data_IF_406775092710
#
_entry.id   IF_406775092710
#
_cell.length_a   1.000
_cell.length_b   1.000
_cell.length_c   1.000
_cell.angle_alpha   90.00
_cell.angle_beta   90.00
_cell.angle_gamma   90.00
#
_symmetry.space_group_name_H-M   'P 1'
#
loop_
_entity.id
_entity.type
_entity.pdbx_description
1 polymer ?
#
# COMPACT_ATOMS: atom_id res chain seq x y z
N UNK A 1 -22.02 -2.70 -1.23
CA UNK A 1 -21.77 -1.67 -0.70
C UNK A 1 -21.13 -2.02 0.78
N UNK A 2 -21.46 -2.52 1.69
CA UNK A 2 -20.79 -2.55 2.93
C UNK A 2 -19.17 -2.90 3.16
N UNK A 3 -18.89 -3.84 2.08
CA UNK A 3 -17.55 -4.05 2.21
C UNK A 3 -16.80 -2.77 1.37
N UNK A 4 -17.34 -2.85 0.45
CA UNK A 4 -16.73 -1.09 0.17
C UNK A 4 -16.47 -0.03 0.65
N UNK A 5 -17.54 0.29 1.66
CA UNK A 5 -17.47 1.54 2.60
C UNK A 5 -16.79 0.78 3.52
N UNK A 6 -16.35 -0.21 3.98
CA UNK A 6 -15.70 -0.69 5.16
C UNK A 6 -14.06 -0.72 4.20
N UNK A 7 -13.89 -0.68 3.58
CA UNK A 7 -12.52 -0.69 3.53
C UNK A 7 -12.14 0.40 2.78
N UNK A 8 -13.18 1.36 2.38
CA UNK A 8 -13.08 2.99 2.37
C UNK A 8 -12.56 4.07 3.40
N UNK A 9 -13.29 3.46 4.64
CA UNK A 9 -13.04 3.57 6.18
C UNK A 9 -11.85 3.04 6.64
N UNK A 10 -11.40 2.09 6.62
CA UNK A 10 -10.28 1.23 6.66
C UNK A 10 -8.55 1.88 6.01
N UNK A 11 -8.81 2.49 5.00
CA UNK A 11 -7.69 2.81 4.29
C UNK A 11 -7.32 4.42 4.34
N UNK A 12 -8.55 4.72 4.34
CA UNK A 12 -8.61 6.69 4.35
C UNK A 12 -9.04 6.98 5.43
N UNK A 13 -9.17 8.32 5.12
CA UNK A 13 -8.97 9.31 6.00
C UNK A 13 -10.47 9.93 4.90
N UNK A 14 -11.52 8.90 4.23
CA UNK A 14 -12.52 9.92 3.84
C UNK A 14 -13.55 9.45 4.42
N UNK A 15 -14.32 10.34 5.17
CA UNK A 15 -15.80 10.03 5.85
C UNK A 15 -16.61 8.62 4.76
N UNK A 16 -17.01 7.85 5.43
CA UNK A 16 -18.40 7.18 4.78
C UNK A 16 -19.68 6.82 5.93
N UNK A 17 -20.67 6.63 5.41
CA UNK A 17 -21.65 6.47 6.17
C UNK A 17 -21.40 5.25 6.86
N UNK A 18 -22.20 4.96 8.42
CA UNK A 18 -21.92 3.88 9.22
C UNK A 18 -20.42 3.37 9.65
N UNK A 19 -19.28 4.27 9.12
CA UNK A 19 -18.25 3.84 10.00
C UNK A 19 -17.89 3.09 11.11
N UNK A 20 -18.50 3.32 11.94
CA UNK A 20 -18.70 3.26 13.52
C UNK A 20 -19.54 1.86 13.69
N UNK A 21 -20.03 1.18 12.66
CA UNK A 21 -20.65 0.20 12.44
C UNK A 21 -20.11 -0.99 11.91
N UNK A 22 -18.36 -1.23 11.88
CA UNK A 22 -18.23 -2.21 10.86
C UNK A 22 -17.46 -2.89 11.88
N UNK A 23 -17.54 -4.52 11.95
CA UNK A 23 -17.00 -5.04 13.34
C UNK A 23 -15.20 -5.62 11.98
N UNK A 24 -14.84 -6.41 13.02
CA UNK A 24 -13.31 -7.15 12.22
C UNK A 24 -13.69 -7.57 11.19
N UNK A 25 -14.90 -9.16 11.31
CA UNK A 25 -15.06 -9.33 10.27
C UNK A 25 -15.11 -8.44 8.69
N UNK A 26 -16.18 -7.61 8.91
CA UNK A 26 -16.23 -6.57 7.78
C UNK A 26 -15.34 -6.04 7.25
N UNK A 27 -14.09 -6.10 8.23
CA UNK A 27 -12.75 -5.47 7.89
C UNK A 27 -12.30 -6.74 6.92
N UNK A 28 -11.96 -7.59 7.68
CA UNK A 28 -11.37 -8.74 6.51
C UNK A 28 -11.78 -9.09 5.44
N UNK A 29 -13.39 -9.36 5.40
CA UNK A 29 -13.93 -9.49 4.29
C UNK A 29 -14.15 -7.98 3.19
N UNK A 30 -13.91 -7.00 3.46
CA UNK A 30 -13.36 -5.78 2.63
C UNK A 30 -12.42 -5.83 2.03
N UNK A 31 -11.27 -7.35 2.47
CA UNK A 31 -10.03 -6.28 1.37
C UNK A 31 -10.09 -7.24 0.31
N UNK A 32 -11.39 -7.81 -0.83
CA UNK A 32 -11.52 -8.01 -1.92
C UNK A 32 -12.13 -6.61 -2.54
N UNK A 33 -12.19 -6.00 -1.84
CA UNK A 33 -12.39 -4.18 -2.20
C UNK A 33 -11.34 -3.33 -2.26
N UNK A 34 -10.32 -3.80 -2.13
CA UNK A 34 -8.80 -2.84 -1.06
C UNK A 34 -8.53 -2.23 -2.89
N UNK A 35 -8.20 -2.91 -4.16
CA UNK A 35 -7.84 -2.83 -5.21
C UNK A 35 -8.81 -1.41 -5.93
N UNK A 36 -10.55 -1.20 -5.42
CA UNK A 36 -11.18 -0.81 -5.82
C UNK A 36 -10.79 0.83 -4.82
N UNK A 37 -10.22 0.41 -3.58
CA UNK A 37 -10.13 2.04 -2.82
C UNK A 37 -8.37 2.30 -3.59
N UNK A 38 -7.86 1.94 -3.55
CA UNK A 38 -6.65 2.08 -4.67
C UNK A 38 -7.12 2.96 -6.26
N UNK A 39 -7.66 1.95 -6.88
CA UNK A 39 -8.34 2.82 -7.77
C UNK A 39 -8.99 4.69 -7.71
N UNK A 40 -9.86 4.09 -6.47
CA UNK A 40 -10.89 6.00 -6.07
C UNK A 40 -9.25 7.38 -5.65
N UNK A 41 -8.64 5.89 -4.76
CA UNK A 41 -7.26 7.15 -4.66
C UNK A 41 -6.86 7.85 -5.59
N UNK A 42 -5.99 6.59 -7.01
CA UNK A 42 -5.61 7.13 -8.29
C UNK A 42 -6.87 8.41 -9.01
N UNK A 43 -8.01 8.06 -8.78
CA UNK A 43 -8.61 8.88 -9.78
C UNK A 43 -8.81 10.09 -8.66
N UNK A 44 -8.99 10.32 -7.47
CA UNK A 44 -8.61 11.96 -7.10
C UNK A 44 -7.45 12.28 -7.40
N UNK A 45 -6.46 11.58 -6.90
CA UNK A 45 -4.68 12.26 -7.44
C UNK A 45 -4.30 12.68 -8.87
N UNK A 46 -5.15 11.85 -9.90
CA UNK A 46 -5.08 12.27 -11.93
C UNK A 46 -6.12 13.12 -11.94
N UNK A 47 -7.29 13.65 -11.01
CA UNK A 47 -7.79 14.71 -11.12
C UNK A 47 -7.10 15.99 -10.66
N UNK A 48 -6.07 15.79 -9.37
CA UNK A 48 -4.82 16.94 -8.69
C UNK A 48 -4.22 17.11 -9.73
N UNK A 49 -3.85 16.36 -10.41
CA UNK A 49 -2.77 16.06 -11.52
C UNK A 49 -2.71 17.09 -12.53
N UNK A 50 -4.00 16.59 -13.07
CA UNK A 50 -4.47 17.54 -14.31
C UNK A 50 -4.63 18.84 -13.87
N UNK A 51 -4.96 19.60 -12.76
CA UNK A 51 -4.93 20.95 -12.22
C UNK A 51 -3.64 21.90 -11.81
N UNK A 52 -2.79 20.61 -11.50
CA UNK A 52 -1.30 20.89 -11.03
C UNK A 52 0.16 21.06 -11.80
N UNK A 53 -0.25 20.18 -12.79
CA UNK A 53 0.69 19.90 -13.83
C UNK A 53 1.02 21.03 -14.53
N UNK A 54 0.12 21.68 -15.00
CA UNK A 54 0.16 23.04 -16.48
C UNK A 54 0.75 23.82 -15.86
N UNK A 55 0.70 23.88 -14.10
CA UNK A 55 1.17 25.03 -13.11
C UNK A 55 2.45 25.09 -12.50
N UNK A 56 2.77 23.98 -12.54
CA UNK A 56 4.28 23.54 -11.76
C UNK A 56 4.95 22.87 -12.16
N UNK A 57 6.25 22.14 -12.28
CA UNK A 57 7.74 21.31 -12.21
C UNK A 57 6.82 20.32 -12.10
N UNK A 58 7.36 18.95 -12.77
CA UNK A 58 7.33 17.69 -12.54
C UNK A 58 7.54 17.12 -11.32
N UNK A 59 8.70 17.51 -10.85
CA UNK A 59 9.14 17.08 -9.84
C UNK A 59 8.08 17.85 -8.38
N UNK A 60 8.10 18.94 -8.57
CA UNK A 60 6.85 19.86 -7.60
C UNK A 60 5.67 19.04 -7.51
N UNK A 61 4.87 18.82 -8.72
CA UNK A 61 3.82 18.33 -8.71
C UNK A 61 3.49 16.58 -8.34
N UNK A 62 4.94 16.23 -8.65
CA UNK A 62 4.98 14.82 -8.08
C UNK A 62 4.93 14.82 -5.95
N UNK A 63 5.47 15.78 -6.00
CA UNK A 63 5.62 15.86 -4.40
C UNK A 63 4.27 16.05 -3.63
N UNK A 64 3.93 16.98 -4.63
CA UNK A 64 2.42 17.58 -4.04
C UNK A 64 1.64 16.74 -3.91
N UNK A 65 1.16 15.46 -5.16
CA UNK A 65 0.46 14.48 -5.16
C UNK A 65 0.53 13.59 -4.39
N UNK A 66 2.20 13.16 -3.97
CA UNK A 66 2.19 12.07 -3.19
C UNK A 66 1.89 12.90 -1.03
N UNK A 67 2.08 14.02 -1.30
CA UNK A 67 1.44 14.73 0.09
C UNK A 67 -0.01 14.98 -0.07
N UNK A 68 -0.53 15.00 -0.53
CA UNK A 68 -2.29 14.76 -0.96
C UNK A 68 -2.41 13.18 -0.36
N UNK A 69 -1.58 12.41 -1.29
CA UNK A 69 -2.19 10.87 -0.85
C UNK A 69 -1.64 10.89 0.32
N UNK A 70 -0.36 10.86 1.22
CA UNK A 70 -0.23 10.48 2.58
C UNK A 70 -1.51 11.52 3.34
N UNK A 71 -2.25 12.50 3.21
CA UNK A 71 -3.57 13.26 3.73
C UNK A 71 -4.29 12.37 4.10
N UNK A 72 -4.76 12.01 2.65
CA UNK A 72 -6.11 11.08 2.30
C UNK A 72 -6.22 9.83 2.74
N UNK A 73 -4.70 8.74 2.67
CA UNK A 73 -4.38 7.44 3.77
C UNK A 73 -4.46 8.07 4.90
N UNK A 74 -4.33 9.60 5.54
CA UNK A 74 -3.54 9.27 7.17
C UNK A 74 -2.19 9.03 7.44
N UNK A 75 -1.74 9.01 6.31
CA UNK A 75 -0.13 8.49 5.87
C UNK A 75 -0.10 7.06 6.65
N UNK A 76 -1.16 6.33 6.94
CA UNK A 76 -1.11 4.83 7.50
C UNK A 76 0.40 3.70 7.36
N UNK A 77 -0.10 4.08 5.91
CA UNK A 77 1.39 3.02 5.52
C UNK A 77 2.46 3.45 5.57
N UNK A 78 2.39 4.83 5.13
CA UNK A 78 4.20 5.63 5.35
C UNK A 78 4.41 5.60 6.90
N UNK A 79 3.59 5.33 7.95
CA UNK A 79 3.88 4.85 9.20
C UNK A 79 4.17 3.47 9.23
N UNK A 80 3.34 2.42 8.44
CA UNK A 80 3.78 1.49 8.70
C UNK A 80 5.24 1.20 8.15
N UNK A 81 5.60 1.79 6.92
CA UNK A 81 7.19 1.17 6.82
C UNK A 81 8.17 2.13 7.54
N UNK A 82 7.72 2.88 7.85
CA UNK A 82 8.46 3.61 9.45
C UNK A 82 8.57 2.38 10.76
N UNK A 83 7.66 2.60 10.81
CA UNK A 83 7.65 1.42 12.27
C UNK A 83 8.46 -0.03 11.67
N UNK A 84 8.78 -0.10 10.63
CA UNK A 84 8.97 -2.08 10.05
C UNK A 84 10.74 -1.43 9.93
N UNK A 85 10.93 -0.24 9.17
CA UNK A 85 12.31 -0.30 9.11
C UNK A 85 12.74 -0.13 10.52
N UNK A 86 12.42 1.06 11.68
CA UNK A 86 12.92 0.84 12.82
C UNK A 86 12.75 -0.66 13.86
N UNK A 87 11.61 -0.90 13.41
CA UNK A 87 11.71 -2.26 14.13
C UNK A 87 12.74 -3.44 13.46
N UNK A 88 12.54 -3.19 12.45
CA UNK A 88 13.57 -4.57 11.67
C UNK A 88 14.95 -4.19 11.55
N UNK A 89 15.47 -3.10 11.87
CA UNK A 89 16.72 -2.71 11.52
C UNK A 89 17.21 -2.15 13.11
N UNK A 90 16.28 -2.01 13.98
CA UNK A 90 17.04 -1.71 15.82
C UNK A 90 17.17 -3.21 16.44
N UNK A 91 15.79 -3.80 15.95
CA UNK A 91 15.48 -4.92 16.84
C UNK A 91 16.43 -6.39 16.88
N UNK A 92 16.79 -6.96 17.87
CA UNK A 92 17.60 -8.48 17.91
C UNK A 92 16.58 -9.49 17.79
N UNK A 93 15.79 -9.90 18.53
CA UNK A 93 14.34 -10.21 19.19
C UNK A 93 13.12 -9.80 18.79
N UNK A 94 12.54 -10.63 18.31
CA UNK A 94 10.72 -10.70 18.18
C UNK A 94 10.06 -9.62 18.87
N UNK A 95 10.66 -9.80 20.08
CA UNK A 95 9.87 -8.95 21.54
C UNK A 95 10.17 -8.01 21.18
N UNK A 96 11.88 -7.52 20.94
CA UNK A 96 12.48 -6.02 20.63
C UNK A 96 11.93 -5.23 18.91
N UNK A 97 11.70 -6.26 18.41
CA UNK A 97 11.28 -5.90 16.92
C UNK A 97 9.90 -5.46 16.97
N UNK A 98 8.92 -5.56 17.83
CA UNK A 98 7.38 -5.49 17.50
C UNK A 98 7.33 -4.90 18.87
N UNK A 99 8.09 -4.25 19.80
CA UNK A 99 7.96 -3.68 20.66
C UNK A 99 8.38 -2.59 20.23
N UNK A 100 9.64 -2.19 19.66
CA UNK A 100 9.86 -0.79 18.44
C UNK A 100 9.16 -0.34 17.66
N UNK A 101 8.48 -1.37 16.81
CA UNK A 101 7.19 -1.10 16.24
C UNK A 101 5.96 -0.54 16.57
N UNK A 102 5.64 -0.58 18.06
CA UNK A 102 4.41 -0.02 18.87
C UNK A 102 4.90 1.89 19.22
N UNK A 103 6.58 1.85 19.11
CA UNK A 103 7.07 3.17 19.80
C UNK A 103 6.35 4.34 18.75
N UNK A 104 6.11 5.89 19.50
CA UNK A 104 5.84 6.37 18.50
C UNK A 104 6.79 7.48 17.77
N UNK A 105 8.14 7.08 18.81
CA UNK A 105 9.48 7.91 18.21
C UNK A 105 10.40 7.47 16.90
N UNK A 106 10.34 7.86 16.01
CA UNK A 106 10.91 7.96 14.85
C UNK A 106 12.31 7.82 14.82
N UNK A 107 13.07 6.78 14.68
CA UNK A 107 14.65 6.78 15.06
C UNK A 107 15.07 6.88 13.19
N UNK A 108 16.36 6.34 13.44
CA UNK A 108 17.46 6.76 12.04
C UNK A 108 16.94 5.51 11.05
N UNK A 109 16.46 4.62 11.41
CA UNK A 109 15.97 3.53 9.68
C UNK A 109 14.71 4.13 9.41
N UNK A 110 13.62 4.24 10.15
CA UNK A 110 12.65 5.37 9.44
C UNK A 110 12.80 6.02 8.75
N UNK A 111 13.64 7.33 9.73
CA UNK A 111 13.71 8.82 8.54
C UNK A 111 14.65 8.79 7.33
N UNK A 112 15.96 7.84 7.21
CA UNK A 112 16.44 7.10 6.12
C UNK A 112 15.12 6.56 5.00
N UNK A 113 14.75 5.52 5.44
CA UNK A 113 13.76 4.99 4.57
C UNK A 113 12.82 5.73 4.13
N UNK A 114 12.13 7.00 4.90
CA UNK A 114 10.71 7.36 4.59
C UNK A 114 11.64 8.47 3.45
N UNK A 115 12.71 8.84 3.52
CA UNK A 115 13.32 10.31 2.84
C UNK A 115 13.35 9.22 1.44
N UNK A 116 14.27 8.03 1.19
CA UNK A 116 14.62 7.51 0.43
C UNK A 116 13.47 7.14 -0.47
N UNK A 117 12.36 6.34 0.42
CA UNK A 117 11.39 5.98 -0.41
C UNK A 117 10.28 7.24 -1.02
N UNK A 118 10.23 7.99 -0.32
CA UNK A 118 9.37 9.07 -0.81
C UNK A 118 10.08 9.91 -2.01
N UNK A 119 11.34 10.06 -1.89
CA UNK A 119 12.46 10.68 -2.75
C UNK A 119 11.81 9.59 -4.37
N UNK A 120 12.33 8.55 -4.21
CA UNK A 120 12.25 7.51 -5.23
C UNK A 120 10.86 8.16 -5.45
N UNK A 121 9.90 7.82 -5.25
CA UNK A 121 8.47 8.00 -5.72
C UNK A 121 8.01 9.17 -6.40
N UNK A 122 8.30 10.45 -5.70
CA UNK A 122 8.45 11.26 -6.14
C UNK A 122 8.91 11.35 -7.83
N UNK A 123 10.17 11.08 -7.65
CA UNK A 123 11.47 11.22 -9.26
C UNK A 123 10.61 10.06 -10.22
N UNK A 124 10.52 9.20 -9.58
CA UNK A 124 9.94 8.21 -10.67
C UNK A 124 8.70 8.62 -11.17
N UNK A 125 7.72 9.57 -10.46
CA UNK A 125 6.53 10.00 -10.87
C UNK A 125 6.73 10.99 -11.56
N UNK A 126 7.62 12.02 -11.54
CA UNK A 126 8.07 13.30 -12.60
C UNK A 126 8.62 13.02 -13.60
N UNK A 127 9.54 11.65 -13.77
CA UNK A 127 9.82 11.10 -15.07
C UNK A 127 8.56 10.87 -15.67
N UNK A 128 7.24 9.79 -15.15
CA UNK A 128 6.07 9.69 -15.57
C UNK A 128 5.45 10.65 -15.90
N UNK A 129 5.41 11.16 -15.48
CA UNK A 129 4.70 12.91 -16.24
C UNK A 129 5.38 13.51 -17.36
N UNK A 130 6.69 13.51 -17.32
CA UNK A 130 7.47 14.33 -18.42
C UNK A 130 6.92 13.12 -19.48
N UNK A 131 6.93 11.71 -19.47
CA UNK A 131 6.70 10.99 -20.42
C UNK A 131 5.06 10.62 -20.74
N UNK A 132 3.75 11.23 -19.73
CA UNK A 132 2.82 11.07 -20.42
C UNK A 132 2.15 9.77 -19.87
N UNK A 133 2.99 9.07 -19.04
CA UNK A 133 2.61 7.76 -18.35
C UNK A 133 1.87 7.78 -16.82
N UNK A 134 2.08 9.41 -16.82
CA UNK A 134 1.48 9.06 -14.81
C UNK A 134 0.20 9.18 -14.72
N UNK A 135 -0.77 8.66 -15.31
CA UNK A 135 -2.13 8.48 -15.11
C UNK A 135 -2.51 7.24 -14.76
N UNK A 136 -1.77 6.13 -16.26
CA UNK A 136 -2.65 5.01 -15.72
C UNK A 136 -1.86 4.18 -15.08
N UNK A 137 -0.27 4.55 -15.12
CA UNK A 137 0.56 4.71 -14.06
C UNK A 137 0.27 4.70 -12.24
N UNK A 138 -0.33 5.65 -12.24
CA UNK A 138 -1.03 6.10 -10.70
C UNK A 138 -2.17 5.32 -10.58
N UNK A 139 -3.09 5.01 -11.20
CA UNK A 139 -4.26 3.92 -10.82
C UNK A 139 -3.43 2.43 -10.56
N UNK A 140 -2.32 1.98 -11.71
CA UNK A 140 -1.60 0.68 -11.33
C UNK A 140 -1.07 0.45 -10.31
N UNK A 141 -0.33 1.65 -9.92
CA UNK A 141 0.66 1.45 -8.52
C UNK A 141 -0.80 1.74 -7.46
N UNK A 142 -1.28 2.21 -7.55
CA UNK A 142 -2.42 2.10 -5.98
C UNK A 142 -3.06 0.85 -6.81
N UNK A 143 -3.25 0.33 -7.17
CA UNK A 143 -4.32 -0.39 -7.46
C UNK A 143 -3.38 -1.92 -6.76
N UNK A 144 -2.61 -2.29 -7.14
CA UNK A 144 -1.23 -3.21 -7.02
C UNK A 144 -0.85 -3.13 -5.73
N UNK A 145 -0.83 -1.55 -4.90
CA UNK A 145 -0.04 -1.62 -3.73
C UNK A 145 -1.47 -1.89 -3.10
N UNK A 146 -2.41 -2.01 -2.84
CA UNK A 146 -2.99 -2.32 -2.04
C UNK A 146 -3.70 -4.04 -2.15
N UNK A 147 -3.12 -3.65 -3.71
CA UNK A 147 -3.68 -5.71 -3.76
C UNK A 147 -2.65 -6.36 -2.64
N UNK A 148 -1.37 -5.96 -2.95
CA UNK A 148 0.13 -6.93 -2.51
C UNK A 148 0.07 -7.25 -0.79
N UNK A 149 -0.87 -6.64 0.11
CA UNK A 149 -1.04 -7.19 0.92
C UNK A 149 -2.27 -8.22 1.52
N UNK A 150 -2.80 -8.03 0.29
CA UNK A 150 -4.01 -8.85 0.16
C UNK A 150 -4.15 -10.53 0.84
N UNK A 151 -3.46 -11.00 -0.35
CA UNK A 151 -2.56 -12.47 -0.15
C UNK A 151 -1.39 -12.27 1.07
N UNK A 152 -0.80 -12.08 1.61
CA UNK A 152 -0.36 -11.81 2.97
C UNK A 152 -0.77 -12.04 4.02
N UNK A 153 -2.56 -11.03 3.97
CA UNK A 153 -3.05 -11.36 5.30
C UNK A 153 -3.79 -12.98 5.52
N UNK A 154 -3.87 -13.65 4.53
CA UNK A 154 -4.16 -14.49 4.36
C UNK A 154 -3.47 -16.11 4.04
N UNK A 155 -2.36 -15.69 3.73
CA UNK A 155 -1.24 -17.09 3.87
C UNK A 155 -0.64 -17.02 5.43
N UNK A 156 -0.12 -15.66 6.07
CA UNK A 156 0.67 -15.44 6.85
C UNK A 156 -0.22 -15.34 8.31
N UNK A 157 0.20 -15.67 9.42
CA UNK A 157 -0.11 -15.71 10.80
C UNK A 157 0.50 -14.35 11.04
N UNK A 158 -0.23 -13.81 12.19
CA UNK A 158 -0.57 -12.41 12.83
C UNK A 158 0.31 -12.56 13.91
N UNK A 159 1.76 -11.77 13.77
CA UNK A 159 2.88 -11.63 15.37
C UNK A 159 2.26 -11.29 15.91
N UNK A 160 1.52 -10.38 16.86
CA UNK A 160 1.36 -10.07 17.66
C UNK A 160 -0.19 -10.91 18.57
N UNK A 161 0.61 -10.99 19.95
CA UNK A 161 -1.02 -12.00 20.78
C UNK A 161 -1.95 -11.21 20.91
N UNK A 162 -1.79 -9.86 20.94
CA UNK A 162 -3.27 -9.12 21.34
C UNK A 162 -2.95 -8.01 20.31
N UNK A 163 -4.51 -7.79 20.28
CA UNK A 163 -5.30 -5.96 18.97
C UNK A 163 -3.91 -6.22 17.88
N UNK A 164 -4.45 -4.92 17.19
CA UNK A 164 -4.00 -4.49 16.05
C UNK A 164 -4.95 -4.55 14.51
N UNK A 165 -5.03 -3.48 13.79
CA UNK A 165 -5.75 -3.06 12.99
C UNK A 165 -5.47 -4.81 11.59
N UNK A 166 -4.47 -5.09 11.62
CA UNK A 166 -3.84 -6.36 10.86
C UNK A 166 -4.52 -7.54 11.12
N UNK A 167 -5.26 -7.50 12.40
CA UNK A 167 -5.38 -8.83 12.91
C UNK A 167 -7.17 -9.26 12.34
N UNK A 168 -7.98 -8.28 12.34
CA UNK A 168 -9.12 -8.26 11.48
C UNK A 168 -9.17 -8.16 9.98
N UNK A 169 -7.91 -8.45 9.58
CA UNK A 169 -7.46 -8.85 8.20
C UNK A 169 -7.38 -10.62 8.17
N UNK A 170 -6.25 -10.68 9.51
CA UNK A 170 -5.51 -11.61 9.21
C UNK A 170 -6.47 -13.39 9.79
N UNK A 171 -7.63 -12.54 10.83
CA UNK A 171 -8.73 -13.77 11.08
C UNK A 171 -9.74 -14.02 9.99
N UNK A 172 -10.27 -13.03 8.96
CA UNK A 172 -11.38 -12.89 8.14
C UNK A 172 -10.89 -12.72 7.14
N UNK A 173 -9.94 -12.66 6.23
CA UNK A 173 -9.78 -13.02 4.91
C UNK A 173 -9.59 -14.39 4.31
N UNK A 174 -10.32 -14.60 3.59
CA UNK A 174 -10.42 -16.03 2.77
C UNK A 174 -10.07 -16.37 1.56
N UNK A 175 -10.41 -17.45 0.83
CA UNK A 175 -10.11 -17.34 -0.57
C UNK A 175 -10.67 -16.67 -1.59
N UNK A 176 -12.47 -16.15 -1.05
CA UNK A 176 -12.75 -15.49 -2.03
C UNK A 176 -12.46 -14.08 -1.83
N UNK A 177 -12.16 -13.78 -0.77
CA UNK A 177 -11.42 -12.18 -0.98
C UNK A 177 -9.88 -11.94 -1.75
N UNK A 178 -8.91 -12.94 -1.47
CA UNK A 178 -8.28 -13.14 -2.36
C UNK A 178 -8.20 -13.28 -3.85
N UNK A 179 -8.89 -14.51 -4.11
CA UNK A 179 -9.26 -14.13 -5.73
C UNK A 179 -10.28 -12.88 -6.09
N UNK A 180 -10.92 -12.33 -5.90
CA UNK A 180 -11.70 -11.41 -5.76
C UNK A 180 -10.66 -10.06 -6.03
N UNK A 181 -9.82 -9.86 -5.38
CA UNK A 181 -8.74 -8.54 -4.87
C UNK A 181 -8.08 -8.97 -6.15
N UNK A 182 -7.57 -10.24 -6.13
CA UNK A 182 -6.92 -10.87 -7.70
C UNK A 182 -7.31 -10.41 -9.16
N UNK A 183 -8.47 -10.40 -9.23
CA UNK A 183 -9.62 -10.28 -10.41
C UNK A 183 -9.68 -8.82 -10.65
N UNK A 184 -9.66 -8.29 -9.70
CA UNK A 184 -9.96 -6.81 -9.58
C UNK A 184 -8.43 -5.79 -10.09
N UNK A 185 -7.21 -6.36 -9.44
CA UNK A 185 -6.11 -6.18 -9.42
C UNK A 185 -5.78 -6.65 -10.95
N UNK A 186 -5.99 -7.12 -11.37
CA UNK A 186 -5.66 -8.11 -12.78
C UNK A 186 -6.13 -7.20 -13.83
N UNK A 187 -8.09 -7.20 -13.73
CA UNK A 187 -8.79 -5.85 -14.38
C UNK A 187 -7.53 -4.92 -15.07
N UNK A 188 -7.84 -4.09 -13.94
CA UNK A 188 -6.99 -2.60 -14.11
C UNK A 188 -5.56 -2.93 -14.34
N UNK A 189 -4.65 -3.67 -13.83
CA UNK A 189 -3.72 -3.80 -14.64
C UNK A 189 -3.54 -4.21 -15.62
N UNK A 190 -4.08 -4.89 -16.75
CA UNK A 190 -4.19 -5.64 -17.60
C UNK A 190 -4.35 -4.86 -18.60
N UNK A 191 -5.76 -3.92 -18.34
CA UNK A 191 -7.10 -3.32 -18.59
C UNK A 191 -6.39 -1.89 -19.40
N UNK A 192 -5.42 -0.98 -18.24
CA UNK A 192 -5.31 0.05 -18.52
C UNK A 192 -3.36 -0.08 -19.29
N UNK A 193 -2.98 -1.47 -19.28
CA UNK A 193 -1.40 -1.71 -19.68
C UNK A 193 -0.86 -2.48 -20.59
N UNK A 194 -2.27 -4.07 -20.83
CA UNK A 194 -2.05 -4.49 -21.07
C UNK A 194 -0.98 -5.51 -20.82
N UNK A 195 0.00 -6.31 -21.54
CA UNK A 195 0.69 -7.42 -21.43
C UNK A 195 2.16 -6.82 -19.74
N UNK A 196 2.21 -5.71 -20.40
CA UNK A 196 2.80 -4.55 -19.42
C UNK A 196 2.25 -4.82 -17.36
N UNK A 197 0.98 -4.60 -17.40
CA UNK A 197 0.64 -5.03 -16.61
C UNK A 197 -0.07 -6.33 -15.82
N UNK A 198 0.52 -7.29 -16.76
CA UNK A 198 0.72 -8.27 -16.06
C UNK A 198 2.01 -9.07 -15.38
N UNK A 199 2.72 -8.01 -16.07
CA UNK A 199 4.37 -7.97 -15.54
C UNK A 199 4.42 -7.69 -14.24
N UNK A 200 3.60 -6.60 -14.02
CA UNK A 200 3.51 -5.39 -12.86
C UNK A 200 2.77 -6.26 -11.52
N UNK A 201 2.14 -7.26 -11.83
CA UNK A 201 0.84 -7.82 -10.95
C UNK A 201 1.97 -8.91 -10.37
N UNK A 202 2.57 -9.48 -11.26
CA UNK A 202 3.59 -10.43 -10.99
C UNK A 202 4.89 -10.39 -10.11
N UNK A 203 5.44 -9.18 -10.50
CA UNK A 203 6.62 -8.15 -9.80
C UNK A 203 5.95 -8.03 -8.64
N UNK A 204 4.93 -7.63 -8.24
CA UNK A 204 4.41 -7.31 -7.29
C UNK A 204 3.80 -8.26 -6.55
N UNK A 205 3.78 -9.40 -6.66
CA UNK A 205 3.33 -10.48 -6.24
C UNK A 205 4.40 -11.50 -5.67
N UNK A 206 5.61 -11.46 -6.20
CA UNK A 206 6.87 -11.53 -6.06
C UNK A 206 7.65 -10.88 -4.70
N UNK A 207 7.42 -9.09 -4.72
CA UNK A 207 8.12 -8.78 -3.77
C UNK A 207 7.11 -8.88 -2.60
N UNK A 208 5.96 -8.98 -2.70
CA UNK A 208 4.73 -8.87 -1.33
C UNK A 208 5.27 -10.48 -0.79
N UNK A 209 5.44 -11.18 -1.34
CA UNK A 209 6.09 -13.03 -0.93
C UNK A 209 7.30 -12.35 -0.81
N UNK A 210 8.14 -12.42 -1.14
CA UNK A 210 9.56 -11.48 -0.29
C UNK A 210 9.69 -11.26 1.09
N UNK A 211 8.90 -9.87 1.16
CA UNK A 211 8.79 -9.24 2.03
C UNK A 211 8.01 -9.98 3.41
N UNK A 212 7.04 -10.85 3.02
CA UNK A 212 5.98 -11.70 3.92
C UNK A 212 6.80 -12.86 4.06
N UNK A 213 7.72 -13.52 3.24
CA UNK A 213 8.69 -14.38 3.92
C UNK A 213 9.65 -13.48 4.90
N UNK A 214 10.32 -12.47 4.62
CA UNK A 214 11.07 -11.81 5.44
C UNK A 214 10.15 -11.35 6.63
N UNK A 215 9.29 -10.88 6.88
CA UNK A 215 8.12 -10.17 7.70
C UNK A 215 8.06 -12.19 9.04
N UNK A 216 7.79 -13.04 8.13
CA UNK A 216 7.61 -15.00 8.95
C UNK A 216 8.90 -14.97 9.45
N UNK A 217 10.06 -14.72 8.70
CA UNK A 217 11.42 -14.91 9.72
C UNK A 217 11.78 -14.38 10.55
N UNK A 218 11.22 -13.39 10.95
CA UNK A 218 12.03 -12.12 11.65
C UNK A 218 11.17 -11.75 13.09
N UNK A 219 9.59 -12.14 12.87
CA UNK A 219 8.81 -11.94 13.88
C UNK A 219 7.82 -12.66 13.75
N UNK A 220 8.13 -14.17 12.80
CA UNK A 220 6.63 -15.45 13.08
C UNK A 220 5.65 -14.88 12.13
N UNK A 221 5.36 -13.81 11.78
CA UNK A 221 3.94 -13.42 10.91
C UNK A 221 4.32 -12.05 10.60
N UNK A 222 3.17 -11.57 9.97
CA UNK A 222 2.82 -10.13 9.90
C UNK A 222 2.03 -8.96 10.52
N UNK A 223 2.32 -8.23 10.60
CA UNK A 223 1.11 -6.88 11.53
C UNK A 223 0.61 -5.78 10.76
N UNK A 224 -0.38 -4.80 11.01
CA UNK A 224 -0.73 -4.22 10.31
C UNK A 224 0.35 -3.14 9.40
N UNK A 225 1.41 -3.00 10.22
CA UNK A 225 2.81 -2.42 9.89
C UNK A 225 3.15 -2.91 9.00
N UNK A 226 3.71 -3.91 8.89
CA UNK A 226 4.25 -4.66 8.21
C UNK A 226 3.10 -4.73 6.28
N UNK A 227 2.14 -4.60 6.82
CA UNK A 227 1.11 -4.77 5.37
C UNK A 227 0.91 -3.27 4.70
N UNK A 228 1.16 -2.26 5.59
CA UNK A 228 1.72 -0.87 5.09
C UNK A 228 2.52 -0.73 4.21
N UNK A 229 4.07 -0.91 5.08
CA UNK A 229 5.06 -1.04 4.43
C UNK A 229 5.09 -1.57 3.24
N UNK A 230 4.34 -3.24 2.54
CA UNK A 230 4.17 -3.82 1.66
C UNK A 230 3.69 -2.96 0.80
N UNK A 231 2.34 -2.09 1.45
CA UNK A 231 1.76 -1.35 0.30
C UNK A 231 2.57 -0.40 -0.47
N UNK A 232 3.53 0.34 0.45
CA UNK A 232 4.42 1.48 0.02
C UNK A 232 5.62 0.99 -1.27
N UNK A 233 6.25 -0.37 -0.71
CA UNK A 233 7.22 -1.19 -1.56
C UNK A 233 6.46 -1.47 -2.87
N UNK A 234 5.45 -1.93 -2.76
CA UNK A 234 4.55 -2.26 -4.57
C UNK A 234 4.61 -1.28 -4.62
N UNK A 235 4.14 0.10 -4.47
CA UNK A 235 3.77 1.42 -5.23
C UNK A 235 4.93 1.85 -5.85
N UNK A 236 6.24 1.46 -5.01
CA UNK A 236 7.51 2.27 -5.36
C UNK A 236 7.95 1.27 -6.51
N UNK A 237 7.61 -0.29 -6.32
CA UNK A 237 8.13 -1.30 -7.31
C UNK A 237 7.73 -0.65 -8.48
N UNK A 238 5.78 -0.68 -8.78
CA UNK A 238 5.35 -0.12 -9.72
C UNK A 238 5.92 1.31 -10.56
N UNK A 239 6.23 2.05 -9.96
CA UNK A 239 6.27 3.35 -10.48
C UNK A 239 7.75 3.21 -10.79
N UNK A 240 8.72 2.64 -10.46
CA UNK A 240 10.34 2.29 -11.01
C UNK A 240 10.16 1.31 -12.01
N UNK A 241 9.74 0.36 -12.49
CA UNK A 241 9.22 -0.70 -13.64
C UNK A 241 8.59 0.03 -14.63
N UNK A 242 7.24 0.41 -14.21
CA UNK A 242 6.87 1.07 -15.42
C UNK A 242 7.81 2.07 -16.30
N UNK A 243 9.06 3.04 -15.58
CA UNK A 243 9.95 3.44 -16.45
C UNK A 243 10.55 3.00 -16.76
N UNK A 244 11.12 1.17 -16.92
CA UNK A 244 11.46 0.78 -18.19
C UNK A 244 10.97 0.10 -18.82
N UNK A 245 9.20 -0.32 -18.47
CA UNK A 245 8.87 -1.30 -19.42
C UNK A 245 8.14 -0.31 -20.43
N UNK A 246 8.51 1.26 -20.68
CA UNK A 246 7.71 2.48 -21.23
C UNK A 246 6.03 2.17 -21.06
#
# INVERSE_FOLDING_TARGET
MKRLFASIAFLTRIPVPGAANFDAADVGRSTLCFPLVGALLAAVLVGARHLLYPLLPATVTAYVLLGLYALLTGALHLDGLADMADGFGGGRTKEDVLRIMRDHVIGAYAGVTLVVMVGLKASALAALLERGHADTVLVVALVLGRWGSVPQGWLLPYARRTGGLGMAITDHVGRVEVLGATVLALGFAVGLMGWRGGVLLAAVGGVSALQGWWCRRKIDGITGDTMGANTEICEAVVFVLALALG
#
